data_IF_306132151078
#
_entry.id   IF_306132151078
#
_cell.length_a   1.000
_cell.length_b   1.000
_cell.length_c   1.000
_cell.angle_alpha   90.00
_cell.angle_beta   90.00
_cell.angle_gamma   90.00
#
_symmetry.space_group_name_H-M   'P 1'
#
loop_
_entity.id
_entity.type
_entity.pdbx_description
1 polymer ?
#
# COMPACT_ATOMS: atom_id res chain seq x y z
N UNK A 1 -36.40 55.15 -56.57
CA UNK A 1 -35.61 54.92 -55.54
C UNK A 1 -36.49 54.00 -54.73
N UNK A 2 -35.84 52.70 -54.52
CA UNK A 2 -36.94 51.59 -54.30
C UNK A 2 -35.89 50.93 -52.63
N UNK A 3 -35.65 50.71 -52.01
CA UNK A 3 -35.20 49.99 -51.18
C UNK A 3 -34.96 48.75 -51.18
N UNK A 4 -34.02 47.68 -50.96
CA UNK A 4 -34.00 46.16 -51.01
C UNK A 4 -33.39 45.87 -49.75
N UNK A 5 -33.81 45.78 -48.66
CA UNK A 5 -33.24 45.25 -47.24
C UNK A 5 -32.77 43.55 -47.56
N UNK A 6 -31.95 43.39 -47.45
CA UNK A 6 -30.76 41.81 -47.08
C UNK A 6 -31.45 41.40 -45.94
N UNK A 7 -32.00 40.67 -45.31
CA UNK A 7 -32.03 39.92 -44.14
C UNK A 7 -30.99 38.89 -43.82
N UNK A 8 -30.21 39.17 -43.03
CA UNK A 8 -29.39 38.20 -42.88
C UNK A 8 -29.47 36.75 -41.90
N UNK A 9 -29.65 35.56 -42.35
CA UNK A 9 -30.12 34.62 -41.42
C UNK A 9 -29.17 33.58 -40.99
N UNK A 10 -29.26 33.83 -39.45
CA UNK A 10 -28.17 33.31 -38.61
C UNK A 10 -28.70 31.82 -38.51
N UNK A 11 -27.36 31.35 -38.89
CA UNK A 11 -26.89 29.48 -38.20
C UNK A 11 -26.81 29.41 -37.31
N UNK A 12 -27.95 28.56 -36.49
CA UNK A 12 -28.14 28.32 -35.10
C UNK A 12 -26.63 26.66 -35.05
N UNK A 13 -25.93 26.72 -34.11
CA UNK A 13 -24.58 25.41 -34.24
C UNK A 13 -25.56 24.40 -33.66
N UNK A 14 -24.82 23.04 -34.51
CA UNK A 14 -25.35 22.05 -34.45
C UNK A 14 -24.58 21.55 -32.68
N UNK A 15 -25.84 20.73 -32.42
CA UNK A 15 -25.49 20.29 -30.64
C UNK A 15 -24.84 18.99 -30.81
N UNK A 16 -23.82 18.68 -30.67
CA UNK A 16 -22.88 17.70 -30.65
C UNK A 16 -22.97 16.96 -29.83
N UNK A 17 -23.63 15.36 -30.52
CA UNK A 17 -24.07 14.37 -29.86
C UNK A 17 -23.22 13.93 -28.71
N UNK A 18 -23.37 13.37 -27.30
CA UNK A 18 -22.70 13.25 -26.32
C UNK A 18 -22.43 11.52 -26.53
N UNK A 19 -21.38 11.21 -26.57
CA UNK A 19 -21.23 9.55 -27.09
C UNK A 19 -21.66 8.93 -25.50
N UNK A 20 -22.40 8.31 -25.73
CA UNK A 20 -23.64 7.37 -24.84
C UNK A 20 -21.92 6.93 -24.42
N UNK A 21 -21.98 6.37 -22.90
CA UNK A 21 -21.03 6.16 -22.45
C UNK A 21 -21.03 4.20 -22.34
N UNK A 22 -19.91 3.70 -22.69
CA UNK A 22 -19.90 1.94 -22.91
C UNK A 22 -20.64 1.34 -21.58
N UNK A 23 -21.25 -0.01 -22.27
CA UNK A 23 -22.37 -0.50 -21.43
C UNK A 23 -21.31 -1.05 -20.08
N UNK A 24 -21.34 -0.78 -18.68
CA UNK A 24 -20.69 -1.49 -17.48
C UNK A 24 -20.91 -2.98 -18.20
N UNK A 25 -19.72 -4.02 -18.61
CA UNK A 25 -19.45 -5.23 -18.59
C UNK A 25 -19.80 -5.41 -17.29
N UNK A 26 -21.14 -6.60 -17.71
CA UNK A 26 -21.27 -7.21 -16.63
C UNK A 26 -19.80 -8.49 -15.84
N UNK A 27 -19.96 -8.33 -14.70
CA UNK A 27 -18.87 -9.52 -14.20
C UNK A 27 -18.98 -10.41 -14.53
N UNK A 28 -17.89 -11.21 -15.22
CA UNK A 28 -18.41 -13.08 -15.09
C UNK A 28 -18.58 -13.41 -14.00
N UNK A 29 -19.47 -14.72 -14.08
CA UNK A 29 -20.44 -15.45 -13.18
C UNK A 29 -18.89 -16.03 -12.54
N UNK A 30 -18.94 -15.80 -11.60
CA UNK A 30 -17.36 -16.89 -10.51
C UNK A 30 -18.13 -18.06 -10.25
N UNK A 31 -17.14 -18.68 -10.17
CA UNK A 31 -17.45 -19.72 -9.61
C UNK A 31 -15.94 -20.17 -8.64
N UNK A 32 -16.01 -18.84 -7.84
CA UNK A 32 -15.31 -18.79 -6.31
C UNK A 32 -15.83 -19.59 -5.05
N UNK A 33 -15.31 -20.44 -4.27
CA UNK A 33 -15.50 -21.38 -3.31
C UNK A 33 -16.20 -20.73 -2.46
N UNK A 34 -15.70 -19.32 -2.09
CA UNK A 34 -16.18 -18.45 -0.88
C UNK A 34 -17.43 -18.16 -1.29
N UNK A 35 -17.70 -17.59 -2.54
CA UNK A 35 -19.29 -17.11 -3.26
C UNK A 35 -20.16 -18.03 -2.53
N UNK A 36 -19.70 -19.60 -3.26
CA UNK A 36 -20.58 -20.90 -3.16
C UNK A 36 -21.29 -20.98 -1.55
N UNK A 37 -19.91 -20.92 -0.70
CA UNK A 37 -20.35 -21.26 0.55
C UNK A 37 -20.87 -19.92 1.49
N UNK A 38 -20.44 -18.78 0.91
CA UNK A 38 -21.98 -17.28 1.86
C UNK A 38 -22.94 -17.96 1.70
N UNK A 39 -23.59 -18.14 0.23
CA UNK A 39 -25.03 -19.07 0.27
C UNK A 39 -25.64 -19.48 1.43
N UNK A 40 -24.65 -20.27 1.99
CA UNK A 40 -25.19 -21.29 3.18
C UNK A 40 -24.83 -20.92 4.36
N UNK A 41 -24.90 -19.43 5.02
CA UNK A 41 -23.93 -19.03 5.79
C UNK A 41 -24.85 -18.11 6.25
N UNK A 42 -24.92 -17.98 7.51
CA UNK A 42 -25.51 -16.57 8.39
C UNK A 42 -25.04 -15.20 7.68
N UNK A 43 -26.01 -14.07 6.95
CA UNK A 43 -25.79 -12.65 7.05
C UNK A 43 -25.13 -12.15 7.87
N UNK A 44 -24.26 -11.37 7.94
CA UNK A 44 -23.26 -10.37 8.82
C UNK A 44 -24.40 -8.97 9.03
N UNK A 45 -24.51 -8.52 9.98
CA UNK A 45 -25.50 -7.33 10.24
C UNK A 45 -24.25 -6.29 10.06
N UNK A 46 -24.40 -5.03 9.66
CA UNK A 46 -23.48 -4.23 9.48
C UNK A 46 -22.93 -3.53 10.93
N UNK A 47 -23.01 -4.34 11.99
CA UNK A 47 -22.66 -3.81 12.94
C UNK A 47 -21.40 -4.80 13.41
N UNK A 48 -21.61 -6.14 13.22
CA UNK A 48 -20.84 -7.51 13.28
C UNK A 48 -19.31 -7.19 12.38
N UNK A 49 -20.16 -6.49 10.99
CA UNK A 49 -19.04 -6.26 9.86
C UNK A 49 -18.00 -5.47 10.00
N UNK A 50 -18.71 -4.25 10.53
CA UNK A 50 -17.54 -3.19 11.14
C UNK A 50 -16.75 -3.77 12.42
N UNK A 51 -17.26 -4.05 13.64
CA UNK A 51 -16.13 -4.68 14.59
C UNK A 51 -15.18 -5.64 14.21
N UNK A 52 -15.75 -6.80 13.38
CA UNK A 52 -14.51 -7.78 12.21
C UNK A 52 -13.37 -6.81 11.65
N UNK A 53 -13.92 -5.83 10.82
CA UNK A 53 -12.88 -5.10 10.40
C UNK A 53 -12.02 -3.88 11.08
N UNK A 54 -12.51 -3.97 12.58
CA UNK A 54 -11.80 -3.46 13.44
C UNK A 54 -11.03 -3.62 14.03
N UNK A 55 -11.16 -5.07 13.70
CA UNK A 55 -9.97 -6.20 14.63
C UNK A 55 -8.52 -5.66 14.68
N UNK A 56 -8.28 -5.44 13.59
CA UNK A 56 -7.10 -4.73 12.50
C UNK A 56 -6.76 -3.90 11.91
N UNK A 57 -5.86 -2.77 12.20
CA UNK A 57 -5.81 -1.20 10.84
C UNK A 57 -5.23 -2.23 10.04
N UNK A 58 -5.58 -0.89 8.58
CA UNK A 58 -5.09 -1.37 7.31
C UNK A 58 -3.63 -1.77 7.32
N UNK A 59 -2.74 -0.63 7.94
CA UNK A 59 -1.58 -0.77 8.13
C UNK A 59 -0.75 -2.24 8.67
N UNK A 60 -1.63 -2.99 9.59
CA UNK A 60 -1.39 -3.77 10.15
C UNK A 60 -1.81 -4.69 9.09
N UNK A 61 -2.31 -4.73 8.09
CA UNK A 61 -2.82 -5.65 7.15
C UNK A 61 -1.75 -5.34 5.85
N UNK A 62 -1.71 -4.69 5.54
CA UNK A 62 -0.89 -4.04 4.27
C UNK A 62 0.50 -4.75 4.58
N UNK A 63 1.18 -4.11 5.82
CA UNK A 63 2.59 -4.95 6.28
C UNK A 63 1.95 -6.95 6.03
N UNK A 64 1.29 -7.42 6.09
CA UNK A 64 0.91 -8.62 6.28
C UNK A 64 0.59 -9.08 4.57
N UNK A 65 -0.25 -8.24 3.66
CA UNK A 65 0.07 -8.63 1.77
C UNK A 65 0.99 -8.52 1.38
N UNK A 66 2.00 -6.98 2.07
CA UNK A 66 3.43 -7.33 0.93
C UNK A 66 4.07 -9.04 1.24
N UNK A 67 3.99 -9.74 2.41
CA UNK A 67 4.66 -10.49 2.55
C UNK A 67 4.23 -11.91 1.28
N UNK A 68 3.75 -11.59 0.98
CA UNK A 68 2.42 -12.74 0.20
C UNK A 68 1.84 -12.43 -1.25
N UNK A 69 1.14 -13.42 -1.90
CA UNK A 69 1.05 -13.43 -2.85
C UNK A 69 -0.14 -12.96 -3.00
N UNK A 70 -1.47 -12.62 -3.55
CA UNK A 70 -3.54 -13.04 -3.65
C UNK A 70 -3.92 -13.99 -4.21
N UNK A 71 -3.08 -14.53 -5.32
CA UNK A 71 -3.59 -15.56 -6.03
C UNK A 71 -3.57 -16.53 -4.98
N UNK A 72 -2.21 -16.69 -4.37
CA UNK A 72 -1.77 -17.76 -3.60
C UNK A 72 -3.09 -17.96 -2.07
N UNK A 73 -2.52 -16.69 -1.50
CA UNK A 73 -3.65 -16.64 -0.23
C UNK A 73 -5.00 -16.96 -0.34
N UNK A 74 -5.70 -16.48 -1.92
CA UNK A 74 -7.48 -17.25 -2.27
C UNK A 74 -7.31 -18.63 -2.23
N UNK A 75 -6.31 -19.42 -3.16
CA UNK A 75 -5.67 -20.61 -3.33
C UNK A 75 -6.41 -21.40 -1.83
N UNK A 76 -5.43 -21.05 -0.63
CA UNK A 76 -4.87 -21.45 0.21
C UNK A 76 -6.08 -21.41 1.48
N UNK A 77 -6.84 -20.14 1.18
CA UNK A 77 -7.47 -19.40 1.90
C UNK A 77 -9.05 -20.34 1.65
N UNK A 78 -9.32 -20.68 0.44
CA UNK A 78 -10.44 -21.60 -0.24
C UNK A 78 -10.51 -23.38 0.70
N UNK A 79 -9.58 -23.48 0.90
CA UNK A 79 -9.33 -24.94 0.99
C UNK A 79 -9.64 -24.79 2.69
N UNK A 80 -8.94 -23.54 3.38
CA UNK A 80 -9.75 -23.54 4.70
C UNK A 80 -11.09 -23.46 4.83
N UNK A 81 -11.96 -22.66 4.04
CA UNK A 81 -13.11 -22.42 4.27
C UNK A 81 -13.64 -23.62 3.90
N UNK A 82 -13.33 -25.02 3.17
CA UNK A 82 -14.08 -26.02 2.58
C UNK A 82 -13.93 -26.66 4.19
N UNK A 83 -12.95 -26.68 4.80
CA UNK A 83 -12.54 -27.38 5.96
C UNK A 83 -13.29 -26.87 7.28
N UNK A 84 -13.24 -25.32 7.38
CA UNK A 84 -14.36 -24.76 8.39
C UNK A 84 -15.81 -25.05 8.24
N UNK A 85 -16.08 -24.77 6.85
CA UNK A 85 -17.44 -25.35 6.88
C UNK A 85 -17.98 -26.59 7.25
N UNK A 86 -17.30 -27.52 7.24
CA UNK A 86 -17.51 -28.68 7.43
C UNK A 86 -17.35 -28.98 8.93
N UNK A 87 -16.47 -28.39 9.91
CA UNK A 87 -16.04 -28.44 11.08
C UNK A 87 -17.06 -27.70 11.92
N UNK A 88 -17.39 -26.75 11.24
CA UNK A 88 -18.77 -25.36 12.19
C UNK A 88 -20.10 -26.15 11.58
N UNK A 89 -20.00 -27.24 11.24
CA UNK A 89 -21.78 -28.09 10.88
C UNK A 89 -22.36 -28.65 11.85
N UNK A 90 -21.36 -29.03 13.00
CA UNK A 90 -21.91 -29.58 14.05
C UNK A 90 -22.16 -29.14 15.47
N UNK A 91 -21.89 -27.78 15.39
CA UNK A 91 -21.72 -26.75 16.60
C UNK A 91 -20.83 -27.29 17.46
N UNK A 92 -19.55 -26.90 16.48
CA UNK A 92 -18.11 -27.52 17.64
C UNK A 92 -17.97 -26.16 18.30
N UNK A 93 -17.91 -26.30 19.93
CA UNK A 93 -16.67 -25.20 20.69
C UNK A 93 -15.68 -24.81 19.99
N UNK A 94 -15.20 -24.17 19.36
CA UNK A 94 -14.03 -24.15 18.58
C UNK A 94 -13.43 -22.60 19.04
N UNK A 95 -14.44 -21.81 19.58
CA UNK A 95 -14.53 -20.39 19.57
C UNK A 95 -14.00 -19.68 17.85
N UNK A 96 -13.99 -20.32 17.35
CA UNK A 96 -14.60 -20.01 15.70
C UNK A 96 -15.55 -19.88 15.33
N UNK A 97 -16.41 -18.88 14.92
CA UNK A 97 -18.00 -19.15 14.69
C UNK A 97 -18.41 -19.44 13.12
N UNK A 98 -19.41 -19.39 13.15
CA UNK A 98 -20.20 -19.45 11.25
C UNK A 98 -20.24 -18.20 11.21
N UNK A 99 -20.28 -16.94 11.55
CA UNK A 99 -20.31 -15.66 11.27
C UNK A 99 -19.07 -15.05 11.25
N UNK A 100 -17.76 -15.60 11.77
CA UNK A 100 -16.23 -15.44 11.44
C UNK A 100 -16.08 -16.03 10.31
N UNK A 101 -16.43 -17.02 9.84
CA UNK A 101 -16.71 -18.11 8.44
C UNK A 101 -17.12 -17.20 7.12
N UNK A 102 -18.40 -16.63 7.87
CA UNK A 102 -19.05 -15.65 6.74
C UNK A 102 -18.38 -14.58 6.44
N UNK A 103 -17.29 -13.82 7.59
CA UNK A 103 -16.77 -12.60 7.43
C UNK A 103 -15.36 -12.91 6.49
N UNK A 104 -14.74 -14.28 6.93
CA UNK A 104 -13.93 -14.87 5.83
C UNK A 104 -14.09 -14.69 4.39
N UNK A 105 -15.28 -15.07 3.85
CA UNK A 105 -16.08 -15.22 2.97
C UNK A 105 -15.95 -14.40 2.34
N UNK A 106 -16.40 -13.17 2.64
CA UNK A 106 -16.67 -11.81 2.48
C UNK A 106 -15.36 -11.10 2.23
N UNK A 107 -14.39 -11.21 2.80
CA UNK A 107 -12.88 -10.76 2.26
C UNK A 107 -12.25 -11.08 1.28
N UNK A 108 -12.91 -12.92 1.07
CA UNK A 108 -12.08 -13.26 0.03
C UNK A 108 -12.46 -13.11 -1.28
N UNK A 109 -14.10 -12.72 -1.59
CA UNK A 109 -15.10 -12.14 -2.60
C UNK A 109 -14.70 -10.73 -2.80
N UNK A 110 -14.18 -9.88 -1.92
CA UNK A 110 -13.63 -8.55 -2.19
C UNK A 110 -12.37 -8.53 -2.82
N UNK A 111 -11.12 -9.36 -2.36
CA UNK A 111 -9.87 -9.74 -2.78
C UNK A 111 -9.74 -10.37 -4.39
N UNK A 112 -11.37 -11.24 -4.35
CA UNK A 112 -11.10 -11.56 -6.25
C UNK A 112 -11.18 -10.26 -7.07
N UNK A 113 -12.77 -9.48 -6.68
CA UNK A 113 -12.96 -8.44 -7.36
C UNK A 113 -11.73 -7.22 -7.45
N UNK A 114 -11.22 -6.76 -6.23
CA UNK A 114 -10.18 -6.00 -6.04
C UNK A 114 -9.17 -6.29 -7.23
N UNK A 115 -8.74 -8.00 -7.30
CA UNK A 115 -7.54 -8.10 -7.80
C UNK A 115 -8.12 -8.11 -9.73
N UNK A 116 -9.52 -8.53 -9.70
CA UNK A 116 -9.74 -8.30 -10.99
C UNK A 116 -10.27 -7.38 -11.76
N UNK A 117 -10.49 -5.85 -10.78
CA UNK A 117 -10.32 -4.49 -10.95
C UNK A 117 -9.07 -4.24 -11.61
N UNK A 118 -7.93 -4.41 -10.65
CA UNK A 118 -6.41 -4.08 -10.58
C UNK A 118 -5.98 -4.50 -12.06
N UNK A 119 -6.06 -3.20 -13.00
CA UNK A 119 -5.52 -3.18 -14.36
C UNK A 119 -3.66 -3.19 -13.86
N UNK A 120 -3.08 -3.76 -15.31
CA UNK A 120 -1.65 -4.17 -15.23
C UNK A 120 -1.03 -2.51 -15.18
N UNK A 121 -2.12 -1.79 -16.23
CA UNK A 121 -1.80 -0.94 -16.92
C UNK A 121 -1.81 0.30 -15.65
N UNK A 122 -2.71 -0.02 -15.00
CA UNK A 122 -2.80 0.86 -13.04
C UNK A 122 -1.29 0.72 -12.56
N UNK A 123 -0.87 -0.32 -12.47
CA UNK A 123 0.23 -0.70 -12.18
C UNK A 123 1.55 -0.23 -12.19
N UNK A 124 1.38 -0.42 -13.76
CA UNK A 124 2.86 0.16 -14.89
C UNK A 124 3.36 2.01 -14.41
N UNK A 125 1.98 2.34 -14.77
CA UNK A 125 2.15 3.87 -14.28
C UNK A 125 2.57 4.35 -13.08
N UNK A 126 2.23 3.26 -11.98
CA UNK A 126 2.56 3.68 -10.55
C UNK A 126 4.19 3.42 -10.42
N UNK A 127 4.34 2.72 -11.16
CA UNK A 127 5.80 2.15 -10.75
C UNK A 127 6.94 3.13 -11.85
N UNK A 128 6.40 3.98 -12.93
CA UNK A 128 6.98 4.86 -13.77
C UNK A 128 7.33 6.13 -12.61
N UNK A 129 6.13 6.27 -12.44
CA UNK A 129 6.30 7.53 -11.46
C UNK A 129 6.94 7.98 -10.45
N UNK A 130 6.97 6.34 -10.01
CA UNK A 130 8.43 6.38 -8.75
C UNK A 130 9.72 6.16 -9.16
N UNK A 131 9.63 5.98 -10.20
CA UNK A 131 11.13 5.47 -10.94
C UNK A 131 11.70 6.83 -11.16
N UNK A 132 10.90 8.21 -11.47
CA UNK A 132 11.05 9.10 -11.89
C UNK A 132 11.46 9.90 -10.55
N UNK A 133 10.87 10.23 -9.57
CA UNK A 133 10.82 10.71 -8.15
C UNK A 133 12.17 10.34 -7.79
N UNK A 134 12.35 9.00 -7.66
CA UNK A 134 13.81 8.41 -7.40
C UNK A 134 15.14 9.37 -7.83
N UNK A 135 14.97 9.53 -9.07
CA UNK A 135 16.18 9.97 -10.09
C UNK A 135 16.51 11.31 -9.65
N UNK A 136 15.22 12.57 -9.40
CA UNK A 136 14.86 13.70 -9.16
C UNK A 136 15.87 13.87 -8.01
N UNK A 137 15.05 12.93 -7.07
CA UNK A 137 15.62 13.44 -5.49
C UNK A 137 17.22 12.61 -5.17
N UNK A 138 17.89 11.72 -6.19
CA UNK A 138 18.66 11.07 -6.50
C UNK A 138 19.87 12.41 -6.93
N UNK A 139 19.25 13.11 -7.63
CA UNK A 139 20.16 14.06 -8.98
C UNK A 139 20.31 14.99 -7.58
N UNK A 140 19.25 15.27 -7.39
CA UNK A 140 19.03 16.59 -6.68
C UNK A 140 20.02 16.75 -5.11
N UNK A 141 20.00 15.57 -4.69
CA UNK A 141 21.04 15.20 -3.20
C UNK A 141 22.61 15.41 -3.96
N UNK A 142 23.21 14.97 -4.95
CA UNK A 142 24.46 14.90 -5.69
C UNK A 142 24.75 16.15 -6.06
N UNK A 143 23.34 17.37 -6.65
CA UNK A 143 24.13 18.53 -6.43
C UNK A 143 24.18 19.40 -6.01
N UNK A 144 23.62 19.00 -4.57
CA UNK A 144 23.78 19.97 -3.14
C UNK A 144 24.70 19.15 -2.95
N UNK A 145 25.03 18.29 -2.58
CA UNK A 145 26.24 17.37 -1.68
C UNK A 145 27.68 17.82 -2.90
N UNK A 146 27.62 18.03 -3.88
CA UNK A 146 28.79 18.68 -4.83
C UNK A 146 28.93 20.35 -4.44
N UNK A 147 27.52 21.24 -4.16
CA UNK A 147 28.07 22.40 -4.10
C UNK A 147 28.53 22.79 -2.63
N UNK A 148 27.79 22.31 -1.63
CA UNK A 148 28.47 21.74 -0.17
C UNK A 148 29.71 21.73 -0.32
N UNK A 149 30.38 20.82 -0.83
CA UNK A 149 32.05 20.23 -0.77
C UNK A 149 32.56 21.65 -1.40
N UNK A 150 32.08 22.98 -2.71
CA UNK A 150 32.53 23.87 -2.80
C UNK A 150 32.47 24.86 -1.65
N UNK A 151 31.35 25.07 -1.17
CA UNK A 151 31.06 26.03 0.16
C UNK A 151 32.04 25.74 1.24
N UNK A 152 32.91 24.18 1.36
CA UNK A 152 33.27 23.70 2.44
C UNK A 152 34.56 24.26 2.47
N UNK A 153 35.51 23.99 0.93
CA UNK A 153 36.44 24.04 0.59
C UNK A 153 37.67 23.04 1.34
N UNK A 154 38.85 23.80 2.41
CA UNK A 154 39.57 22.94 2.80
C UNK A 154 38.82 22.42 4.25
N UNK A 155 37.72 23.01 4.99
CA UNK A 155 37.55 22.53 6.15
C UNK A 155 36.98 21.23 6.54
N UNK A 156 38.09 20.47 6.49
CA UNK A 156 37.51 19.13 6.67
C UNK A 156 36.68 18.37 7.58
N UNK A 157 36.29 19.40 8.58
CA UNK A 157 35.17 18.86 9.37
C UNK A 157 33.65 18.78 8.46
N UNK A 158 33.92 19.64 8.07
CA UNK A 158 32.03 20.27 6.98
C UNK A 158 32.53 19.01 6.21
N UNK A 159 33.30 18.77 5.30
CA UNK A 159 33.49 17.67 4.31
C UNK A 159 32.90 16.53 5.02
N UNK A 160 33.25 16.32 6.31
CA UNK A 160 33.35 14.47 6.38
C UNK A 160 31.96 14.66 7.32
N UNK A 161 30.68 15.92 7.69
CA UNK A 161 29.59 15.71 7.64
C UNK A 161 28.88 15.11 6.48
N UNK A 162 29.66 16.33 5.54
CA UNK A 162 28.68 16.15 3.77
C UNK A 162 28.86 14.75 3.61
N UNK A 163 29.98 14.05 3.84
CA UNK A 163 30.51 12.94 3.39
C UNK A 163 29.97 11.71 3.73
N UNK A 164 29.49 11.93 5.07
CA UNK A 164 28.16 11.07 5.99
C UNK A 164 26.97 10.69 5.55
N UNK A 165 26.61 12.59 5.22
CA UNK A 165 25.08 12.63 5.19
C UNK A 165 24.76 12.40 3.53
N UNK A 166 26.09 12.36 2.78
CA UNK A 166 25.66 11.84 1.33
C UNK A 166 27.00 10.76 0.75
N UNK A 167 26.64 9.69 0.90
CA UNK A 167 27.29 8.18 0.45
C UNK A 167 27.45 7.67 -0.44
N UNK A 168 28.20 7.29 -1.38
CA UNK A 168 28.26 7.16 -2.44
C UNK A 168 27.62 5.69 -3.06
N UNK A 169 27.36 4.85 -2.19
CA UNK A 169 26.33 3.49 -2.21
C UNK A 169 25.23 4.38 -1.51
N UNK A 170 24.01 4.21 -2.14
CA UNK A 170 22.59 3.98 -2.32
C UNK A 170 22.03 3.30 -2.12
N UNK A 171 21.60 2.04 -1.27
CA UNK A 171 20.86 1.00 -1.75
C UNK A 171 19.61 0.94 -1.85
N UNK A 172 19.17 1.93 -1.19
CA UNK A 172 17.20 1.58 -1.06
C UNK A 172 16.76 3.44 -0.95
N UNK A 173 15.41 3.34 -1.45
CA UNK A 173 14.69 4.66 -1.74
C UNK A 173 15.02 5.51 -0.18
N UNK A 174 14.85 4.88 0.56
CA UNK A 174 14.71 5.24 1.82
C UNK A 174 16.18 5.77 2.46
N UNK A 175 17.23 5.39 1.86
CA UNK A 175 18.34 6.04 1.90
C UNK A 175 18.68 7.33 1.62
N UNK A 176 18.19 7.16 -0.03
CA UNK A 176 18.06 8.19 -0.51
C UNK A 176 17.58 9.56 -0.01
N UNK A 177 16.46 9.20 0.43
CA UNK A 177 14.91 10.49 1.08
C UNK A 177 15.76 10.97 2.48
N UNK A 178 16.33 10.04 3.26
CA UNK A 178 17.84 10.31 4.38
C UNK A 178 18.85 11.37 4.31
N UNK A 179 19.23 10.52 2.84
CA UNK A 179 20.42 11.13 2.50
C UNK A 179 20.16 12.62 2.02
N UNK A 180 19.17 12.95 1.43
CA UNK A 180 18.48 14.09 0.87
C UNK A 180 18.31 15.39 2.15
N UNK A 181 17.55 14.83 2.98
CA UNK A 181 17.14 15.32 4.17
C UNK A 181 18.27 15.89 5.15
N UNK A 182 19.39 15.04 5.48
CA UNK A 182 20.59 15.42 5.82
C UNK A 182 21.39 16.35 5.03
N UNK A 183 21.27 16.28 4.00
CA UNK A 183 22.28 17.21 3.19
C UNK A 183 21.53 18.87 3.04
N UNK A 184 19.90 18.64 3.08
CA UNK A 184 19.26 19.58 2.90
C UNK A 184 19.43 20.36 4.37
N UNK A 185 19.61 19.62 5.97
CA UNK A 185 19.82 20.55 7.13
C UNK A 185 21.00 21.01 6.99
N UNK A 186 22.19 20.42 6.20
CA UNK A 186 23.52 20.63 6.95
C UNK A 186 23.50 22.10 5.38
N UNK A 187 23.09 22.58 4.56
CA UNK A 187 23.08 23.78 3.56
C UNK A 187 22.05 24.61 4.33
N UNK A 188 20.81 24.09 5.03
CA UNK A 188 20.11 25.13 5.59
C UNK A 188 20.87 25.76 7.08
N UNK A 189 21.74 25.04 7.61
CA UNK A 189 22.81 25.70 8.44
C UNK A 189 23.70 26.32 8.16
N UNK A 190 23.97 25.86 7.18
CA UNK A 190 25.84 26.04 6.66
C UNK A 190 25.04 28.05 5.84
N UNK A 191 24.06 28.36 5.51
CA UNK A 191 23.41 29.84 5.18
C UNK A 191 23.29 30.49 6.81
N UNK A 192 23.31 30.03 7.45
CA UNK A 192 22.58 30.78 8.50
C UNK A 192 24.24 31.65 9.28
N UNK A 193 25.44 30.85 8.62
CA UNK A 193 26.56 31.70 8.77
C UNK A 193 26.70 32.75 7.48
N UNK A 194 26.85 34.21 7.81
CA UNK A 194 26.87 35.44 6.71
C UNK A 194 28.37 34.65 5.73
N UNK A 195 29.53 34.36 6.41
CA UNK A 195 30.12 34.21 5.79
C UNK A 195 30.25 33.16 4.31
N UNK A 196 29.59 31.81 5.12
CA UNK A 196 29.09 30.82 4.28
C UNK A 196 27.67 30.74 3.44
N UNK A 197 27.28 31.81 3.90
CA UNK A 197 25.94 32.03 3.10
C UNK A 197 26.32 32.81 1.54
N UNK A 198 27.43 33.99 1.85
CA UNK A 198 27.75 34.75 0.48
C UNK A 198 28.73 33.46 -0.42
N UNK A 199 29.82 32.38 0.31
CA UNK A 199 29.94 31.30 -1.03
C UNK A 199 28.98 30.57 -1.30
N UNK A 200 27.91 30.43 -0.70
CA UNK A 200 26.93 29.08 -0.92
C UNK A 200 25.93 30.02 -2.17
N UNK A 201 26.29 31.42 -2.01
CA UNK A 201 25.46 31.91 -3.33
C UNK A 201 25.88 31.81 -4.51
N UNK A 202 27.60 32.40 -4.43
CA UNK A 202 28.28 32.13 -5.62
C UNK A 202 28.56 30.99 -6.37
N UNK A 203 28.25 29.77 -5.17
CA UNK A 203 28.22 28.60 -5.94
C UNK A 203 26.65 27.81 -6.56
N UNK A 204 25.98 29.37 -6.16
CA UNK A 204 24.48 28.45 -6.63
C UNK A 204 23.84 28.06 -5.63
N UNK A 205 23.60 27.72 -4.16
CA UNK A 205 23.30 26.85 -3.31
C UNK A 205 22.13 27.80 -2.87
N UNK A 206 21.26 28.62 -3.52
CA UNK A 206 20.18 29.37 -3.25
C UNK A 206 19.27 29.14 -2.68
N UNK A 207 18.28 30.01 -1.75
CA UNK A 207 16.92 29.39 -1.49
C UNK A 207 15.83 28.66 -2.60
N UNK A 208 16.22 29.56 -3.79
CA UNK A 208 15.16 28.60 -4.62
C UNK A 208 15.50 26.84 -5.02
N UNK A 209 16.76 27.08 -4.77
CA UNK A 209 17.73 26.07 -4.93
C UNK A 209 17.29 25.10 -3.80
N UNK A 210 17.31 25.37 -2.49
CA UNK A 210 16.79 24.51 -1.31
C UNK A 210 14.99 24.03 -1.60
N UNK A 211 14.57 24.78 -2.24
CA UNK A 211 12.98 25.03 -2.45
C UNK A 211 12.98 23.60 -3.04
N UNK A 212 13.48 23.80 -4.45
CA UNK A 212 13.21 22.61 -5.29
C UNK A 212 13.95 21.23 -4.93
N UNK A 213 14.70 21.25 -3.79
CA UNK A 213 15.03 20.27 -3.08
C UNK A 213 13.91 19.22 -2.00
N UNK A 214 13.54 20.41 -1.17
CA UNK A 214 12.18 19.80 -0.43
C UNK A 214 11.53 19.53 -1.29
N UNK A 215 11.22 19.86 -2.55
CA UNK A 215 9.89 19.81 -3.53
C UNK A 215 10.07 18.31 -4.29
N UNK A 216 11.79 17.78 -4.40
CA UNK A 216 11.86 16.40 -4.64
C UNK A 216 11.97 15.35 -3.39
N UNK A 217 12.04 16.14 -2.07
CA UNK A 217 11.90 15.42 -1.20
C UNK A 217 10.67 15.12 -0.75
N UNK A 218 9.49 16.08 -1.24
CA UNK A 218 8.06 16.27 -0.94
C UNK A 218 7.84 14.96 -1.86
N UNK A 219 7.93 15.59 -3.49
CA UNK A 219 7.35 14.30 -3.98
C UNK A 219 7.90 12.92 -4.32
N UNK A 220 8.77 12.31 -3.47
CA UNK A 220 9.52 11.21 -3.26
C UNK A 220 8.80 11.10 -1.70
N UNK A 221 8.32 11.49 -1.44
CA UNK A 221 7.83 11.24 0.23
C UNK A 221 6.28 11.17 0.04
N UNK A 222 5.59 12.16 -1.17
CA UNK A 222 4.55 11.61 -1.77
C UNK A 222 4.04 10.59 -2.67
N UNK A 223 4.82 10.54 -3.46
CA UNK A 223 5.40 9.19 -3.93
C UNK A 223 4.87 8.09 -3.19
N UNK A 224 6.01 8.50 -2.35
CA UNK A 224 6.16 7.28 -0.72
C UNK A 224 4.91 7.04 -0.13
N UNK A 225 3.76 8.29 -0.14
CA UNK A 225 2.44 7.72 0.52
C UNK A 225 1.71 7.52 -0.48
N UNK A 226 1.66 7.38 -1.79
CA UNK A 226 1.26 6.51 -3.07
C UNK A 226 1.90 5.76 -3.22
N UNK A 227 2.72 4.70 -2.74
CA UNK A 227 3.86 4.02 -3.09
C UNK A 227 4.63 3.83 -1.86
N UNK A 228 4.42 3.78 -0.58
CA UNK A 228 3.77 2.26 0.17
C UNK A 228 3.08 1.50 -0.02
N UNK A 229 1.66 2.30 -0.57
CA UNK A 229 1.20 1.22 -1.22
C UNK A 229 1.35 0.82 -2.74
N UNK A 230 2.34 1.37 -3.57
CA UNK A 230 2.85 0.83 -4.62
C UNK A 230 3.78 -0.04 -4.97
N UNK A 231 5.06 0.90 -4.64
CA UNK A 231 6.55 0.59 -5.25
C UNK A 231 7.35 -0.91 -4.31
N UNK A 232 6.68 -1.62 -3.21
CA UNK A 232 7.44 -2.68 -3.35
C UNK A 232 6.94 -3.67 -4.08
N UNK A 233 6.25 -3.52 -5.39
CA UNK A 233 5.24 -4.33 -6.26
C UNK A 233 5.86 -5.14 -6.92
N UNK A 234 6.78 -6.25 -6.88
CA UNK A 234 6.73 -7.34 -7.38
C UNK A 234 5.63 -8.05 -7.35
N UNK A 235 4.55 -7.76 -6.36
CA UNK A 235 2.72 -8.08 -6.19
C UNK A 235 1.73 -6.89 -6.64
N UNK A 236 0.59 -7.29 -5.72
CA UNK A 236 -0.90 -6.99 -6.05
C UNK A 236 -0.73 -5.09 -5.91
N UNK A 237 -1.90 -4.91 -6.20
CA UNK A 237 -2.57 -3.31 -6.29
C UNK A 237 -2.07 -3.28 -3.59
N UNK A 238 -2.43 -2.06 -3.83
CA UNK A 238 -2.44 -1.53 -1.98
C UNK A 238 -3.40 -1.97 -1.72
N UNK A 239 -4.74 -1.79 -2.03
CA UNK A 239 -5.80 -2.00 -1.82
C UNK A 239 -5.92 -3.58 -1.81
N UNK A 240 -5.35 -4.38 -2.40
CA UNK A 240 -4.84 -6.23 -2.59
C UNK A 240 -4.48 -6.42 -1.13
N UNK A 241 -3.64 -5.63 -1.29
CA UNK A 241 -2.39 -6.13 -0.12
C UNK A 241 -3.06 -5.61 1.27
N UNK A 242 -4.24 -4.87 1.55
CA UNK A 242 -5.04 -4.54 2.49
C UNK A 242 -5.92 -5.60 3.00
N UNK A 243 -6.52 -6.04 1.67
CA UNK A 243 -7.76 -6.88 2.02
C UNK A 243 -6.81 -8.25 2.15
N UNK A 244 -6.10 -8.54 1.36
CA UNK A 244 -4.77 -9.85 1.78
C UNK A 244 -4.43 -9.74 3.36
N UNK A 245 -4.15 -8.75 3.53
CA UNK A 245 -3.60 -8.99 5.14
C UNK A 245 -4.95 -9.43 5.46
N UNK A 246 -6.01 -9.04 5.58
CA UNK A 246 -7.34 -9.27 6.53
C UNK A 246 -7.83 -10.67 6.09
N UNK A 247 -7.43 -11.08 5.05
CA UNK A 247 -8.02 -12.48 4.99
C UNK A 247 -6.59 -13.18 5.97
N UNK A 248 -5.38 -13.54 5.71
CA UNK A 248 -4.01 -13.50 6.25
C UNK A 248 -4.52 -13.66 7.82
N UNK A 249 -4.94 -12.68 8.47
CA UNK A 249 -4.95 -11.98 9.53
C UNK A 249 -6.07 -13.26 10.26
N UNK A 250 -7.29 -12.94 9.76
CA UNK A 250 -8.57 -14.09 10.14
C UNK A 250 -8.60 -15.62 9.98
N UNK A 251 -7.28 -16.05 8.91
CA UNK A 251 -6.83 -17.11 8.94
C UNK A 251 -6.50 -17.30 10.01
N UNK A 252 -5.05 -16.85 10.43
CA UNK A 252 -4.61 -16.77 11.80
C UNK A 252 -5.55 -16.46 12.83
N UNK A 253 -6.34 -16.26 13.46
CA UNK A 253 -7.07 -16.33 14.22
C UNK A 253 -8.32 -17.93 14.10
N UNK A 254 -8.77 -18.19 13.24
CA UNK A 254 -8.76 -19.77 12.59
C UNK A 254 -8.24 -20.70 13.41
N UNK A 255 -6.90 -20.67 12.60
CA UNK A 255 -5.84 -21.00 13.14
C UNK A 255 -5.52 -21.86 14.80
N UNK A 256 -4.98 -20.13 14.65
CA UNK A 256 -4.89 -20.58 16.49
C UNK A 256 -6.51 -20.76 17.52
N UNK A 257 -7.59 -20.72 17.47
CA UNK A 257 -8.76 -20.80 17.75
C UNK A 257 -9.05 -22.25 17.92
N UNK A 258 -9.15 -22.55 16.87
CA UNK A 258 -9.22 -24.66 16.20
C UNK A 258 -7.96 -25.09 17.09
N UNK A 259 -7.04 -24.60 17.05
CA UNK A 259 -5.44 -25.08 17.94
C UNK A 259 -6.09 -24.93 19.18
N UNK A 260 -6.34 -23.81 19.57
CA UNK A 260 -6.39 -23.96 21.66
C UNK A 260 -7.87 -24.58 21.71
N UNK A 261 -8.85 -24.84 21.15
CA UNK A 261 -10.10 -25.82 21.08
C UNK A 261 -9.48 -27.40 21.23
N UNK A 262 -8.82 -27.94 20.43
CA UNK A 262 -7.97 -28.79 20.25
C UNK A 262 -7.16 -29.41 21.73
N UNK A 263 -6.62 -27.77 21.70
CA UNK A 263 -5.57 -28.60 23.43
C UNK A 263 -6.30 -28.82 24.39
N UNK A 264 -7.79 -27.47 24.51
CA UNK A 264 -8.43 -27.79 25.59
C UNK A 264 -9.14 -29.49 25.67
N UNK A 265 -9.02 -30.19 24.71
CA UNK A 265 -9.65 -31.15 24.58
C UNK A 265 -10.48 -31.84 23.37
N UNK A 266 -10.50 -30.87 22.04
CA UNK A 266 -11.47 -31.27 20.90
C UNK A 266 -11.03 -32.30 20.27
N UNK A 267 -10.78 -33.51 20.29
CA UNK A 267 -10.32 -34.51 19.72
C UNK A 267 -10.52 -34.80 18.45
N UNK A 268 -11.45 -33.87 17.76
CA UNK A 268 -11.79 -33.98 16.38
C UNK A 268 -11.84 -32.69 15.51
N UNK A 269 -11.23 -32.02 16.08
CA UNK A 269 -10.89 -30.62 15.03
C UNK A 269 -9.64 -30.48 14.06
N UNK A 270 -10.06 -30.36 13.15
CA UNK A 270 -8.89 -30.41 12.16
C UNK A 270 -7.85 -29.34 12.63
N UNK A 271 -6.45 -29.42 12.34
CA UNK A 271 -5.43 -28.81 12.08
C UNK A 271 -4.72 -27.97 11.22
N UNK A 272 -5.52 -26.72 11.01
CA UNK A 272 -5.50 -25.89 10.14
C UNK A 272 -3.51 -25.39 9.65
N UNK A 273 -3.58 -26.00 8.61
CA UNK A 273 -1.71 -26.07 7.94
C UNK A 273 -1.68 -25.20 7.29
N UNK A 274 -0.64 -23.87 6.98
CA UNK A 274 -0.99 -23.15 5.69
C UNK A 274 0.19 -23.90 4.90
N UNK A 275 0.30 -23.55 3.71
CA UNK A 275 1.23 -24.58 2.39
C UNK A 275 2.37 -23.63 2.51
N UNK A 276 3.59 -24.09 1.49
CA UNK A 276 4.73 -23.16 1.84
C UNK A 276 4.62 -22.21 0.71
N UNK A 277 3.75 -21.57 0.79
CA UNK A 277 3.47 -19.89 -0.12
C UNK A 277 3.34 -19.35 1.11
N UNK A 278 3.03 -19.68 2.43
CA UNK A 278 2.41 -18.69 3.61
C UNK A 278 3.52 -18.86 5.01
N UNK A 279 4.58 -19.94 4.31
CA UNK A 279 5.49 -19.91 5.41
C UNK A 279 6.30 -18.93 5.84
N UNK A 280 6.05 -17.65 5.78
CA UNK A 280 6.42 -16.17 5.86
C UNK A 280 5.97 -16.02 7.00
N UNK A 281 4.39 -16.06 6.93
CA UNK A 281 3.45 -15.72 8.22
C UNK A 281 3.27 -16.39 8.92
N UNK A 282 2.68 -18.49 8.19
CA UNK A 282 2.72 -19.04 9.64
C UNK A 282 3.74 -19.77 9.76
N UNK A 283 4.84 -20.02 9.36
CA UNK A 283 6.00 -20.53 9.59
C UNK A 283 6.55 -20.85 11.79
N UNK A 284 7.57 -21.94 11.46
CA UNK A 284 7.64 -21.84 12.90
C UNK A 284 8.69 -20.05 14.03
N UNK A 285 9.16 -19.56 12.82
CA UNK A 285 9.81 -18.17 12.58
C UNK A 285 8.15 -16.97 12.62
N UNK A 286 7.30 -16.91 12.72
CA UNK A 286 6.10 -16.28 12.65
C UNK A 286 6.19 -15.36 14.28
N UNK A 287 6.43 -16.01 15.46
CA UNK A 287 6.41 -15.31 16.48
C UNK A 287 7.28 -13.78 16.04
N UNK A 288 8.06 -13.54 15.49
CA UNK A 288 8.32 -12.16 15.14
C UNK A 288 7.91 -11.17 14.39
N UNK A 289 6.83 -11.56 13.72
CA UNK A 289 5.84 -10.81 13.05
C UNK A 289 4.52 -10.66 13.61
N UNK A 290 4.10 -10.89 14.95
CA UNK A 290 3.07 -10.41 15.61
C UNK A 290 3.41 -9.20 16.19
N UNK A 291 2.35 -8.91 15.71
CA UNK A 291 2.38 -6.79 16.36
C UNK A 291 1.37 -6.73 17.33
N UNK A 292 2.10 -6.37 18.51
CA UNK A 292 1.15 -6.60 19.88
C UNK A 292 -0.18 -6.18 19.42
N UNK A 293 -0.95 -6.79 19.99
CA UNK A 293 -2.69 -6.63 19.82
C UNK A 293 -2.96 -5.31 20.12
N UNK A 294 -3.49 -4.94 19.28
CA UNK A 294 -4.19 -3.29 19.59
C UNK A 294 -4.50 -3.09 20.85
N UNK A 295 -3.77 -1.98 21.70
CA UNK A 295 -4.36 -1.41 22.68
C UNK A 295 -5.90 -0.84 22.73
N UNK A 296 -6.91 -1.82 23.61
CA UNK A 296 -8.82 -1.54 23.22
C UNK A 296 -8.48 0.16 23.36
N UNK A 297 -9.45 0.68 22.88
CA UNK A 297 -9.22 2.44 22.57
C UNK A 297 -9.83 2.98 24.29
N UNK A 298 -9.34 4.15 24.65
CA UNK A 298 -9.23 4.07 26.17
C UNK A 298 -10.84 4.35 26.17
N UNK A 299 -11.54 3.80 27.13
CA UNK A 299 -12.96 4.96 27.54
C UNK A 299 -13.40 6.07 26.97
#
# INVERSE_FOLDING_TARGET
MAAKKKSTAKKAPAAKATKAAAPAKTPPKRDSVAAKTLSSLPALTGKLRMAYRAAFTDAQCEKWGELTKAENVIKEAEKWVVTLERTLKDDVESGYSRRRLTFLCELLVLLEDEMANTSEATMRDLRSTRGAALVVASNARKDLARRLRAVAGGQQQILARITAAAPSDERSPSDVQDSLTATIDIAVKLRRDEVLEALADDVGLTEARLNSAYAALEALAGVREVTLNAAAYEGDAPTVNVIEGRVLREMRLAQRLLKEARDLGGKNLPVLVAGPSLNKIFGKNAADVEDPAPTPPSP
#
